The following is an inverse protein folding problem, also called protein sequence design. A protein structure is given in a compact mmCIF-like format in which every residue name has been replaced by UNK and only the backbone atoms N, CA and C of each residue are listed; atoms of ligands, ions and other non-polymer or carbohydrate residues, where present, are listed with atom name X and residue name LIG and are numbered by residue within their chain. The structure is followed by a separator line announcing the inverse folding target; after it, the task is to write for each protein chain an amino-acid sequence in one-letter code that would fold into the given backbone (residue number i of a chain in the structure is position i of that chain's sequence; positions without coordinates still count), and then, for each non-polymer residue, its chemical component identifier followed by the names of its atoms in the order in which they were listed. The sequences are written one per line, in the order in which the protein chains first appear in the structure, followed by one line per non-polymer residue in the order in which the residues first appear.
data_IF_045198274218
#
_entry.id   IF_045198274218
#
_cell.length_a   1.000
_cell.length_b   1.000
_cell.length_c   1.000
_cell.angle_alpha   90.00
_cell.angle_beta   90.00
_cell.angle_gamma   90.00
#
_symmetry.space_group_name_H-M   'P 1'
#
loop_
_entity.id
_entity.type
_entity.pdbx_description
1 polymer ?
#
# COMPACT_ATOMS: atom_id res chain seq x y z
N UNK A 1 -28.78 -32.06 -21.61
CA UNK A 1 -30.03 -30.88 -22.51
C UNK A 1 -28.79 -30.02 -23.59
N UNK A 2 -28.27 -30.43 -24.32
CA UNK A 2 -27.38 -28.87 -24.94
C UNK A 2 -28.22 -28.20 -25.50
N UNK A 3 -27.29 -27.17 -25.32
CA UNK A 3 -27.81 -25.98 -25.99
C UNK A 3 -26.80 -25.20 -26.91
N UNK A 4 -27.91 -25.11 -28.43
CA UNK A 4 -26.99 -24.84 -29.73
C UNK A 4 -25.90 -23.46 -29.65
N UNK A 5 -24.73 -23.75 -29.83
CA UNK A 5 -24.16 -21.98 -29.85
C UNK A 5 -24.08 -21.14 -31.04
N UNK A 6 -25.35 -21.47 -31.65
CA UNK A 6 -25.76 -20.94 -33.35
C UNK A 6 -26.65 -19.43 -33.36
N UNK A 7 -26.77 -18.85 -32.08
CA UNK A 7 -28.16 -17.41 -31.99
C UNK A 7 -26.88 -16.19 -31.86
N UNK A 8 -25.30 -15.99 -31.91
CA UNK A 8 -24.88 -15.28 -30.89
C UNK A 8 -24.17 -14.44 -32.20
N UNK A 9 -24.09 -14.44 -33.90
CA UNK A 9 -23.73 -14.15 -35.04
C UNK A 9 -24.10 -13.29 -35.80
N UNK A 10 -25.48 -12.45 -35.33
CA UNK A 10 -26.42 -11.62 -36.32
C UNK A 10 -26.53 -10.36 -35.75
N UNK A 11 -26.26 -9.73 -35.30
CA UNK A 11 -25.95 -8.63 -34.99
C UNK A 11 -25.67 -7.28 -36.29
N UNK A 12 -26.76 -6.53 -37.16
CA UNK A 12 -26.50 -5.97 -38.23
C UNK A 12 -25.29 -4.78 -37.77
N UNK A 13 -24.39 -4.82 -38.82
CA UNK A 13 -23.43 -3.75 -38.80
C UNK A 13 -23.94 -2.80 -38.10
N UNK A 14 -23.28 -1.78 -37.42
CA UNK A 14 -23.83 -0.35 -37.10
C UNK A 14 -24.08 0.66 -38.10
N UNK A 15 -25.06 1.73 -38.49
CA UNK A 15 -25.42 2.28 -39.30
C UNK A 15 -23.81 3.13 -39.46
N UNK A 16 -23.41 3.81 -40.64
CA UNK A 16 -22.62 4.35 -40.98
C UNK A 16 -22.98 5.93 -40.44
N UNK A 17 -21.75 6.75 -39.87
CA UNK A 17 -22.02 7.81 -39.34
C UNK A 17 -21.68 8.79 -40.30
N UNK A 18 -22.70 9.75 -41.34
CA UNK A 18 -23.17 10.32 -42.52
C UNK A 18 -22.71 11.50 -41.23
N UNK A 19 -21.51 12.57 -42.25
CA UNK A 19 -21.01 13.96 -42.09
C UNK A 19 -22.86 14.89 -41.50
N UNK A 20 -23.19 15.40 -41.20
CA UNK A 20 -24.65 16.50 -41.61
C UNK A 20 -24.05 17.24 -42.05
N UNK A 21 -24.05 17.53 -43.33
CA UNK A 21 -24.33 18.64 -44.37
C UNK A 21 -24.92 19.37 -44.35
N UNK A 22 -25.06 20.62 -43.48
CA UNK A 22 -25.72 21.49 -43.36
C UNK A 22 -26.84 22.12 -45.00
N UNK A 23 -27.76 22.49 -44.71
CA UNK A 23 -28.78 23.40 -45.69
C UNK A 23 -29.16 24.73 -45.12
N UNK A 24 -28.58 25.49 -45.74
CA UNK A 24 -29.00 27.02 -45.25
C UNK A 24 -30.16 27.28 -46.10
N UNK A 25 -31.18 27.78 -45.06
CA UNK A 25 -32.29 29.23 -45.53
C UNK A 25 -32.57 29.82 -44.28
N UNK A 26 -32.63 31.22 -44.86
CA UNK A 26 -32.97 32.69 -44.35
C UNK A 26 -34.03 32.40 -42.74
N UNK A 27 -33.58 33.20 -42.05
CA UNK A 27 -34.34 34.62 -41.48
C UNK A 27 -33.19 34.61 -39.82
N UNK A 28 -34.11 35.70 -39.01
CA UNK A 28 -33.29 36.79 -38.45
C UNK A 28 -32.47 36.79 -37.20
N UNK A 29 -31.80 37.28 -36.51
CA UNK A 29 -31.07 38.24 -35.62
C UNK A 29 -31.74 38.21 -34.00
N UNK A 30 -31.17 37.18 -33.53
CA UNK A 30 -31.19 37.01 -31.69
C UNK A 30 -29.93 36.75 -31.60
N UNK A 31 -29.75 37.27 -30.02
CA UNK A 31 -28.14 37.56 -29.67
C UNK A 31 -27.72 36.02 -29.51
N UNK A 32 -26.43 36.30 -29.84
CA UNK A 32 -25.72 34.64 -29.41
C UNK A 32 -25.03 34.30 -28.58
N UNK A 33 -25.56 33.45 -27.52
CA UNK A 33 -24.98 32.39 -26.82
C UNK A 33 -25.50 30.75 -27.64
N UNK A 34 -24.57 31.05 -28.26
CA UNK A 34 -24.31 29.66 -28.72
C UNK A 34 -23.32 29.15 -29.37
N UNK A 35 -21.77 29.29 -28.86
CA UNK A 35 -20.44 28.44 -29.57
C UNK A 35 -20.99 27.10 -28.91
N UNK A 36 -21.40 25.93 -29.87
CA UNK A 36 -21.18 24.77 -29.49
C UNK A 36 -19.72 24.18 -28.91
N UNK A 37 -19.99 23.62 -27.71
CA UNK A 37 -18.47 23.09 -27.58
C UNK A 37 -17.86 22.76 -28.44
N UNK A 38 -16.18 23.26 -28.30
CA UNK A 38 -15.67 22.67 -29.72
C UNK A 38 -15.04 21.16 -29.70
N UNK A 39 -15.27 20.80 -31.06
CA UNK A 39 -15.10 19.25 -31.31
C UNK A 39 -13.69 19.01 -30.24
N UNK A 40 -13.25 17.94 -29.68
CA UNK A 40 -12.58 17.25 -29.12
C UNK A 40 -11.13 17.48 -29.73
N UNK A 41 -11.37 17.61 -30.66
CA UNK A 41 -10.23 17.72 -31.41
C UNK A 41 -9.21 19.17 -31.46
N UNK A 42 -9.99 19.70 -31.36
CA UNK A 42 -9.56 21.16 -31.41
C UNK A 42 -8.95 21.50 -29.60
N UNK A 43 -9.55 20.67 -28.74
CA UNK A 43 -9.04 21.03 -27.35
C UNK A 43 -7.44 20.96 -27.31
N UNK A 44 -6.91 20.03 -28.37
CA UNK A 44 -6.04 19.32 -28.42
C UNK A 44 -4.65 20.23 -29.13
N UNK A 45 -4.93 21.03 -30.09
CA UNK A 45 -4.41 22.05 -31.02
C UNK A 45 -4.33 23.32 -30.20
N UNK A 46 -4.78 23.73 -29.06
CA UNK A 46 -4.68 24.79 -28.25
C UNK A 46 -3.46 25.44 -27.76
N UNK A 47 -3.24 26.35 -28.73
CA UNK A 47 -1.48 26.80 -28.35
C UNK A 47 -0.78 26.92 -27.26
N UNK A 48 -2.35 27.15 -25.94
CA UNK A 48 -1.37 27.86 -24.62
C UNK A 48 -0.95 26.36 -23.69
N UNK A 49 -1.40 25.49 -24.43
CA UNK A 49 -0.47 24.02 -23.56
C UNK A 49 0.72 23.35 -24.62
N UNK A 50 1.69 24.33 -25.25
CA UNK A 50 2.66 23.37 -26.08
C UNK A 50 3.84 22.77 -25.47
N UNK A 51 3.71 22.37 -24.58
CA UNK A 51 4.73 21.72 -23.81
C UNK A 51 5.05 20.02 -24.53
N UNK A 52 5.93 20.70 -25.38
CA UNK A 52 6.60 19.58 -26.65
C UNK A 52 6.71 18.48 -25.91
N UNK A 53 5.97 17.15 -26.58
CA UNK A 53 6.49 15.69 -26.45
C UNK A 53 6.18 15.29 -25.11
N UNK A 54 5.11 15.10 -24.27
CA UNK A 54 4.44 14.32 -23.73
C UNK A 54 3.81 12.96 -23.99
N UNK A 55 4.13 12.39 -24.18
CA UNK A 55 3.16 11.20 -24.27
C UNK A 55 2.14 11.45 -23.10
N UNK A 56 0.66 11.13 -23.52
CA UNK A 56 -0.15 11.29 -22.76
C UNK A 56 -0.24 9.76 -22.06
N UNK A 57 0.25 9.68 -20.99
CA UNK A 57 0.33 7.85 -20.49
C UNK A 57 -0.91 7.43 -19.71
N UNK A 58 -1.59 6.02 -19.73
CA UNK A 58 -2.89 5.83 -19.07
C UNK A 58 -1.62 6.00 -17.52
N UNK A 59 -0.76 6.04 -17.46
CA UNK A 59 0.02 6.06 -16.14
C UNK A 59 0.42 7.62 -15.47
N UNK A 60 -0.03 8.55 -16.10
CA UNK A 60 0.07 10.12 -15.94
C UNK A 60 -0.99 10.39 -15.56
N UNK A 61 -2.34 9.72 -15.76
CA UNK A 61 -3.86 10.06 -15.07
C UNK A 61 -3.72 10.20 -13.60
N UNK A 62 -4.33 11.38 -12.84
CA UNK A 62 -4.63 11.90 -11.16
C UNK A 62 -5.01 9.97 -10.65
N UNK A 63 -4.79 10.05 -9.12
CA UNK A 63 -5.09 8.80 -9.11
C UNK A 63 -6.48 8.65 -8.60
N UNK A 64 -7.09 9.60 -8.33
CA UNK A 64 -8.35 9.32 -8.29
C UNK A 64 -9.54 9.10 -9.92
N UNK A 65 -9.07 9.64 -11.46
CA UNK A 65 -9.63 8.94 -11.91
C UNK A 65 -8.98 7.32 -12.29
N UNK A 66 -7.85 7.25 -11.83
CA UNK A 66 -7.78 5.88 -12.24
C UNK A 66 -8.03 5.15 -11.27
N UNK A 67 -8.43 5.31 -9.45
CA UNK A 67 -9.59 4.87 -9.10
C UNK A 67 -10.77 4.64 -9.49
N UNK A 68 -11.67 5.56 -10.76
CA UNK A 68 -12.90 5.77 -10.97
C UNK A 68 -12.76 5.14 -12.15
N UNK A 69 -11.74 4.61 -12.89
CA UNK A 69 -11.77 3.80 -14.07
C UNK A 69 -11.91 2.39 -13.18
N UNK A 70 -11.16 1.88 -12.16
CA UNK A 70 -11.13 0.69 -11.43
C UNK A 70 -12.66 0.41 -11.21
N UNK A 71 -13.49 1.29 -10.21
CA UNK A 71 -14.51 1.05 -9.53
C UNK A 71 -15.39 0.95 -10.93
N UNK A 72 -15.34 1.64 -12.28
CA UNK A 72 -16.52 1.46 -13.03
C UNK A 72 -15.87 -0.43 -14.14
N UNK A 73 -15.31 -1.16 -13.18
CA UNK A 73 -14.89 -2.45 -13.69
C UNK A 73 -16.18 -3.12 -13.00
N UNK A 74 -16.81 -2.68 -11.95
CA UNK A 74 -17.25 -3.66 -10.84
C UNK A 74 -18.64 -3.84 -11.76
N UNK A 75 -19.53 -4.95 -11.40
CA UNK A 75 -20.44 -5.42 -12.11
C UNK A 75 -21.74 -4.22 -11.31
N UNK A 76 -22.99 -3.79 -12.17
CA UNK A 76 -23.80 -2.94 -12.20
C UNK A 76 -25.23 -3.50 -11.97
N UNK A 77 -25.12 -4.59 -12.64
CA UNK A 77 -26.54 -5.45 -12.57
C UNK A 77 -26.86 -6.38 -11.60
N UNK A 78 -28.10 -6.14 -11.47
CA UNK A 78 -28.68 -6.77 -9.82
C UNK A 78 -28.53 -8.18 -10.23
N UNK A 79 -28.40 -9.11 -10.87
CA UNK A 79 -28.14 -10.54 -11.16
C UNK A 79 -26.79 -11.06 -10.52
N UNK A 80 -26.19 -11.89 -10.13
CA UNK A 80 -25.46 -12.19 -9.50
C UNK A 80 -24.22 -11.39 -9.18
N UNK A 81 -24.65 -10.45 -8.62
CA UNK A 81 -23.25 -9.33 -8.04
C UNK A 81 -22.47 -10.01 -7.32
N UNK A 82 -22.55 -10.35 -6.51
CA UNK A 82 -21.59 -11.03 -5.23
C UNK A 82 -20.41 -12.06 -6.05
N UNK A 83 -20.47 -12.60 -6.85
CA UNK A 83 -19.59 -13.82 -7.65
C UNK A 83 -18.93 -13.10 -8.28
N UNK A 84 -20.13 -12.27 -9.14
CA UNK A 84 -19.42 -11.14 -10.43
C UNK A 84 -18.42 -10.51 -9.75
N UNK A 85 -18.62 -10.02 -8.32
CA UNK A 85 -17.82 -8.61 -7.73
C UNK A 85 -16.01 -9.90 -7.56
N UNK A 86 -16.40 -11.08 -6.54
CA UNK A 86 -15.16 -11.54 -6.59
C UNK A 86 -14.65 -12.07 -7.75
N UNK A 87 -15.02 -12.72 -9.08
CA UNK A 87 -14.27 -12.77 -9.84
C UNK A 87 -13.26 -11.55 -10.35
N UNK A 88 -14.28 -9.81 -10.25
CA UNK A 88 -13.54 -8.50 -10.74
C UNK A 88 -12.43 -8.28 -9.67
N UNK A 89 -12.71 -9.14 -8.09
CA UNK A 89 -11.63 -8.54 -7.27
C UNK A 89 -10.79 -9.56 -7.58
N UNK A 90 -10.58 -11.11 -8.01
CA UNK A 90 -9.11 -11.79 -8.49
C UNK A 90 -9.18 -11.41 -9.54
N UNK A 91 -9.58 -10.98 -10.77
CA UNK A 91 -9.02 -10.10 -12.05
C UNK A 91 -7.95 -9.20 -11.53
N UNK A 92 -8.48 -8.00 -10.70
CA UNK A 92 -7.75 -7.03 -10.26
C UNK A 92 -6.62 -7.53 -9.48
N UNK A 93 -6.66 -8.61 -8.88
CA UNK A 93 -5.91 -9.08 -8.13
C UNK A 93 -4.84 -10.27 -8.80
N UNK A 94 -5.03 -10.42 -9.76
CA UNK A 94 -3.91 -11.39 -11.08
C UNK A 94 -3.76 -10.81 -12.08
N UNK A 95 -4.74 -9.56 -12.35
CA UNK A 95 -4.12 -9.41 -13.92
C UNK A 95 -3.66 -7.85 -13.97
N UNK A 96 -4.87 -6.71 -13.18
CA UNK A 96 -4.79 -5.38 -13.21
C UNK A 96 -3.98 -4.59 -12.91
N UNK A 97 -3.30 -5.45 -11.72
CA UNK A 97 -2.57 -4.53 -10.73
C UNK A 97 -1.04 -4.78 -11.58
N UNK A 98 -0.90 -5.93 -12.52
CA UNK A 98 0.59 -6.00 -13.22
C UNK A 98 0.87 -5.09 -14.29
N UNK A 99 -0.08 -4.25 -14.57
CA UNK A 99 -0.25 -3.25 -15.92
C UNK A 99 1.02 -2.63 -15.87
N UNK A 100 0.72 -1.78 -14.64
CA UNK A 100 1.81 -0.58 -13.99
C UNK A 100 1.71 0.15 -12.68
N UNK A 101 2.85 0.93 -12.11
CA UNK A 101 2.84 1.27 -11.05
C UNK A 101 1.82 1.55 -9.93
N UNK A 102 0.70 2.35 -11.50
CA UNK A 102 0.43 3.45 -10.99
C UNK A 102 -1.44 2.72 -10.97
N UNK A 103 -1.56 1.71 -11.70
CA UNK A 103 -2.75 0.52 -11.57
C UNK A 103 -2.24 -0.64 -10.15
N UNK A 104 -1.22 -1.20 -9.96
CA UNK A 104 -1.03 -1.69 -8.82
C UNK A 104 -1.54 -1.14 -7.60
N UNK A 105 -0.97 0.03 -7.26
CA UNK A 105 -1.43 1.20 -6.13
C UNK A 105 -3.10 1.64 -6.49
N UNK A 106 -3.80 1.76 -7.09
CA UNK A 106 -5.08 1.60 -7.42
C UNK A 106 -5.86 0.30 -7.12
N UNK A 107 -5.32 -0.93 -7.41
CA UNK A 107 -5.85 -1.69 -7.64
C UNK A 107 -5.89 -2.36 -6.19
N UNK A 108 -4.91 -2.07 -5.31
CA UNK A 108 -4.14 -2.76 -4.30
C UNK A 108 -4.92 -1.54 -3.30
N UNK A 109 -5.72 -0.57 -3.40
CA UNK A 109 -6.47 0.45 -2.39
C UNK A 109 -8.07 0.04 -2.39
N UNK A 110 -8.06 -0.44 -3.59
CA UNK A 110 -10.02 -1.14 -3.47
C UNK A 110 -9.79 -2.30 -3.02
N UNK A 111 -9.07 -3.18 -3.12
CA UNK A 111 -8.76 -4.64 -2.45
C UNK A 111 -8.25 -4.49 -1.03
N UNK A 112 -7.30 -3.80 -0.45
CA UNK A 112 -7.40 -3.28 1.00
C UNK A 112 -8.32 -2.69 1.75
N UNK A 113 -9.32 -1.80 0.77
CA UNK A 113 -10.24 -1.21 1.35
C UNK A 113 -11.38 -2.02 1.37
N UNK A 114 -11.62 -3.33 0.68
CA UNK A 114 -13.07 -4.15 0.75
C UNK A 114 -12.49 -5.57 1.70
N UNK A 115 -11.33 -5.58 1.89
CA UNK A 115 -10.57 -6.92 2.44
C UNK A 115 -10.33 -6.23 3.95
N UNK A 116 -9.94 -5.43 4.49
CA UNK A 116 -9.89 -4.65 5.76
C UNK A 116 -10.52 -4.88 6.73
N UNK A 117 -12.07 -4.84 6.63
CA UNK A 117 -13.03 -5.22 7.87
C UNK A 117 -12.63 -7.02 8.01
N UNK A 118 -12.90 -7.74 7.10
CA UNK A 118 -13.02 -9.46 7.26
C UNK A 118 -11.24 -9.90 8.00
N UNK A 119 -9.85 -8.87 7.29
CA UNK A 119 -8.75 -8.89 8.01
C UNK A 119 -9.03 -8.95 9.68
N UNK A 120 -9.36 -7.58 9.56
CA UNK A 120 -9.51 -7.29 11.14
C UNK A 120 -10.37 -7.97 12.32
N UNK A 121 -11.13 -8.42 11.70
CA UNK A 121 -12.11 -9.20 12.79
C UNK A 121 -11.09 -10.89 12.96
N UNK A 122 -10.70 -11.10 11.93
CA UNK A 122 -9.59 -12.67 12.83
C UNK A 122 -8.54 -11.97 13.39
N UNK A 123 -8.03 -10.91 13.35
CA UNK A 123 -6.75 -10.78 14.08
C UNK A 123 -7.17 -10.98 15.67
N UNK A 124 -6.23 -11.29 16.18
CA UNK A 124 -6.02 -11.43 17.94
C UNK A 124 -6.86 -10.30 18.33
N UNK A 125 -7.13 -10.33 19.45
CA UNK A 125 -7.42 -9.11 20.62
C UNK A 125 -6.07 -8.90 21.09
N UNK A 126 -5.71 -7.22 20.93
CA UNK A 126 -4.21 -6.82 21.62
C UNK A 126 -3.28 -7.64 20.50
N UNK A 127 -3.32 -7.89 19.15
CA UNK A 127 -2.66 -7.86 18.74
C UNK A 127 -2.30 -6.90 17.23
N UNK A 128 -3.87 -6.17 17.11
CA UNK A 128 -3.81 -4.56 16.20
C UNK A 128 -3.77 -3.73 16.80
N UNK A 129 -3.36 -2.85 15.20
CA UNK A 129 -3.57 -1.45 15.49
C UNK A 129 -3.81 -1.01 14.12
N UNK A 130 -3.97 -0.11 13.67
CA UNK A 130 -4.53 0.33 12.18
C UNK A 130 -4.09 0.47 11.40
N UNK A 131 -3.78 -0.69 10.62
CA UNK A 131 -2.81 -1.23 9.21
C UNK A 131 -2.73 0.27 8.49
N UNK A 132 -3.52 1.61 8.55
CA UNK A 132 -3.01 2.44 7.97
C UNK A 132 -3.03 3.59 9.23
N UNK A 133 -1.82 4.13 9.04
CA UNK A 133 -1.71 5.16 10.92
C UNK A 133 -2.16 6.21 9.87
N UNK A 134 -2.77 6.86 10.70
CA UNK A 134 -3.72 8.37 10.49
C UNK A 134 -2.35 9.51 10.84
N UNK A 135 -0.77 8.85 11.23
CA UNK A 135 -0.20 9.46 11.43
C UNK A 135 1.16 9.94 9.84
N UNK A 136 0.97 11.24 9.92
CA UNK A 136 1.80 11.68 8.72
C UNK A 136 3.32 11.53 8.78
N UNK A 137 4.02 10.37 8.29
CA UNK A 137 5.05 9.96 8.52
C UNK A 137 5.83 10.97 7.34
N UNK A 138 6.77 11.64 7.62
CA UNK A 138 7.59 12.79 6.44
C UNK A 138 8.25 11.47 5.56
N UNK A 139 7.53 11.51 3.96
CA UNK A 139 8.05 10.71 3.29
C UNK A 139 9.09 11.18 2.72
N UNK A 140 10.62 11.10 3.80
CA UNK A 140 11.63 11.09 2.90
C UNK A 140 11.84 10.22 1.33
N UNK A 141 11.91 10.42 0.50
CA UNK A 141 11.71 10.05 -1.10
C UNK A 141 12.90 8.29 -1.50
N UNK A 142 12.30 7.89 -1.03
CA UNK A 142 13.00 6.46 -1.16
C UNK A 142 11.86 5.31 -1.42
N UNK A 143 12.03 4.89 -2.69
CA UNK A 143 11.48 3.91 -3.57
C UNK A 143 9.91 3.21 -2.81
N UNK A 144 8.94 3.52 -3.45
CA UNK A 144 7.75 3.88 -2.93
C UNK A 144 6.56 2.96 -3.07
N UNK A 145 7.46 1.67 -3.08
CA UNK A 145 6.51 0.49 -3.15
C UNK A 145 7.03 -0.68 -1.94
N UNK A 146 8.37 -0.12 -1.44
CA UNK A 146 8.54 -1.04 -0.24
C UNK A 146 8.13 -0.18 1.20
N UNK A 147 6.23 -0.25 1.48
CA UNK A 147 6.30 -0.03 2.70
C UNK A 147 7.05 -0.12 4.22
N UNK A 148 7.44 0.79 4.37
CA UNK A 148 8.27 0.59 5.67
C UNK A 148 7.45 -0.18 6.90
N UNK A 149 5.97 -0.21 6.74
CA UNK A 149 5.45 -1.00 7.39
C UNK A 149 4.77 -2.41 6.80
N UNK A 150 5.78 -3.11 7.36
CA UNK A 150 5.71 -4.92 7.14
C UNK A 150 4.31 -5.61 7.38
N UNK A 151 3.44 -5.13 7.98
CA UNK A 151 2.46 -5.23 8.50
C UNK A 151 1.43 -5.32 7.05
N UNK A 152 1.60 -4.39 5.90
CA UNK A 152 1.34 -4.22 5.01
C UNK A 152 1.17 -5.35 3.71
N UNK A 153 2.22 -6.28 3.62
CA UNK A 153 2.36 -7.26 2.92
C UNK A 153 1.60 -8.52 3.12
N UNK A 154 1.65 -8.92 4.58
CA UNK A 154 0.81 -9.60 5.66
C UNK A 154 -0.59 -9.38 4.94
N UNK A 155 -1.43 -8.33 4.86
CA UNK A 155 -2.59 -7.84 4.63
C UNK A 155 -2.66 -8.64 3.31
N UNK A 156 -1.71 -7.83 2.42
CA UNK A 156 -1.78 -8.27 0.62
C UNK A 156 -1.58 -9.91 0.58
N UNK A 157 -0.53 -10.91 1.59
CA UNK A 157 -1.00 -11.86 1.23
C UNK A 157 -2.14 -12.84 1.70
N UNK A 158 -3.05 -12.18 2.83
CA UNK A 158 -3.98 -12.63 3.54
C UNK A 158 -5.43 -12.24 1.68
N UNK A 159 -5.31 -11.33 1.13
CA UNK A 159 -6.19 -11.21 0.18
C UNK A 159 -5.71 -11.95 -1.17
N UNK A 160 -4.74 -11.72 -1.19
CA UNK A 160 -4.46 -12.95 -2.18
C UNK A 160 -4.97 -14.12 -1.93
N UNK A 161 -4.80 -14.88 -0.81
CA UNK A 161 -5.49 -15.96 -0.59
C UNK A 161 -7.07 -16.03 -0.45
N UNK A 162 -7.25 -14.96 0.45
CA UNK A 162 -8.97 -14.90 0.25
C UNK A 162 -10.13 -14.72 -0.63
N UNK A 163 -9.17 -13.31 -1.62
CA UNK A 163 -10.17 -13.65 -2.96
C UNK A 163 -9.79 -14.94 -3.90
N UNK A 164 -8.65 -15.71 -3.70
CA UNK A 164 -8.80 -17.34 -4.52
C UNK A 164 -9.77 -17.98 -4.11
N UNK A 165 -10.37 -18.09 -2.66
CA UNK A 165 -10.90 -18.93 -1.83
C UNK A 165 -12.77 -18.53 -1.94
N UNK A 166 -12.54 -16.85 -2.39
CA UNK A 166 -14.16 -16.20 -2.49
C UNK A 166 -14.77 -17.15 -3.59
N UNK A 167 -13.31 -17.01 -4.91
CA UNK A 167 -14.16 -17.62 -6.03
C UNK A 167 -14.37 -18.92 -6.31
N UNK A 168 -13.32 -19.79 -5.55
CA UNK A 168 -13.52 -21.54 -5.56
C UNK A 168 -14.85 -22.06 -5.20
N UNK A 169 -15.29 -21.06 -4.24
CA UNK A 169 -16.28 -21.40 -3.15
C UNK A 169 -17.76 -21.20 -4.09
N UNK A 170 -17.47 -20.32 -5.27
CA UNK A 170 -18.92 -19.81 -6.17
C UNK A 170 -18.45 -20.76 -7.19
N UNK A 171 -17.86 -21.25 -7.94
CA UNK A 171 -17.23 -22.04 -8.73
C UNK A 171 -17.22 -23.67 -8.41
N UNK A 172 -17.14 -24.06 -7.52
CA UNK A 172 -17.13 -25.58 -7.06
C UNK A 172 -17.98 -25.72 -5.85
N UNK A 173 -19.30 -26.32 -6.22
CA UNK A 173 -19.84 -26.66 -4.63
C UNK A 173 -19.56 -27.97 -4.10
N UNK A 174 -18.25 -28.72 -4.42
CA UNK A 174 -17.76 -29.91 -3.86
C UNK A 174 -16.23 -29.16 -2.73
N UNK A 175 -16.04 -27.62 -2.91
CA UNK A 175 -14.78 -27.07 -2.17
C UNK A 175 -15.57 -26.98 -0.76
N UNK A 176 -14.45 -27.69 -0.17
CA UNK A 176 -14.49 -27.22 1.16
C UNK A 176 -12.92 -26.33 1.49
N UNK A 177 -14.10 -25.26 2.23
CA UNK A 177 -13.12 -24.10 3.26
C UNK A 177 -12.01 -24.94 4.03
N UNK A 178 -10.85 -24.89 4.01
CA UNK A 178 -9.90 -24.83 4.35
C UNK A 178 -9.56 -24.11 5.78
N UNK A 179 -10.52 -24.81 7.29
CA UNK A 179 -10.61 -23.82 8.31
C UNK A 179 -8.96 -23.34 8.56
N UNK A 180 -8.36 -23.86 8.29
CA UNK A 180 -6.41 -23.32 8.34
C UNK A 180 -5.83 -22.65 7.74
N UNK A 181 -6.52 -22.61 7.00
CA UNK A 181 -5.56 -21.67 5.77
C UNK A 181 -5.02 -20.49 6.05
N UNK A 182 -5.65 -19.72 6.68
CA UNK A 182 -5.16 -18.40 7.49
C UNK A 182 -4.55 -18.18 8.22
N UNK A 183 -4.45 -20.02 9.09
CA UNK A 183 -4.03 -19.89 10.58
C UNK A 183 -2.89 -19.74 10.63
N UNK A 184 -1.37 -19.72 9.84
CA UNK A 184 -0.18 -19.22 9.84
C UNK A 184 0.04 -17.77 9.31
N UNK A 185 -1.00 -16.94 8.60
CA UNK A 185 -1.00 -15.82 8.73
C UNK A 185 -1.03 -15.09 10.24
N UNK A 186 -2.25 -15.58 10.73
CA UNK A 186 -2.72 -14.34 11.97
C UNK A 186 -1.79 -15.57 13.19
N UNK A 187 -1.30 -16.03 13.31
CA UNK A 187 -0.34 -16.99 14.35
C UNK A 187 1.10 -16.67 14.31
N UNK A 188 1.43 -16.32 13.53
CA UNK A 188 2.76 -16.11 13.29
C UNK A 188 3.54 -15.09 12.48
N UNK A 189 2.55 -14.42 10.81
CA UNK A 189 3.31 -13.75 10.13
C UNK A 189 2.65 -11.96 10.04
N UNK A 190 1.57 -11.96 11.39
CA UNK A 190 1.09 -10.88 11.21
C UNK A 190 1.49 -10.04 12.78
N UNK A 191 1.46 -11.44 13.46
CA UNK A 191 2.01 -11.03 14.92
C UNK A 191 3.75 -10.78 14.78
N UNK A 192 4.38 -11.27 14.28
CA UNK A 192 5.31 -11.11 13.68
C UNK A 192 5.91 -9.47 13.03
N UNK A 193 4.61 -9.10 12.00
CA UNK A 193 5.60 -8.00 11.31
C UNK A 193 4.76 -6.75 12.20
N UNK A 194 3.71 -6.75 12.89
CA UNK A 194 3.25 -5.74 13.52
C UNK A 194 4.19 -5.67 14.60
N UNK A 195 4.96 -6.75 15.51
CA UNK A 195 5.98 -6.20 16.55
C UNK A 195 7.26 -5.74 15.63
N UNK A 196 7.58 -6.10 14.39
CA UNK A 196 8.24 -5.46 13.72
C UNK A 196 8.01 -3.92 13.38
N UNK A 197 6.90 -3.52 13.08
CA UNK A 197 6.60 -2.30 13.31
C UNK A 197 6.00 -1.87 14.18
N UNK A 198 6.05 -1.92 15.44
CA UNK A 198 6.31 -1.47 16.80
C UNK A 198 7.75 -0.96 17.16
N UNK A 199 8.17 -2.05 17.09
CA UNK A 199 10.11 -1.73 17.41
C UNK A 199 10.00 -0.53 16.84
N UNK A 200 9.41 -0.37 15.29
CA UNK A 200 10.11 0.88 14.48
C UNK A 200 9.67 2.31 15.15
N UNK A 201 8.53 2.22 15.57
CA UNK A 201 7.67 3.49 15.90
C UNK A 201 8.74 3.65 17.21
N UNK A 202 8.79 2.82 18.81
CA UNK A 202 8.74 2.83 19.36
C UNK A 202 10.88 3.03 19.07
N UNK A 203 11.54 2.39 18.56
CA UNK A 203 13.50 2.92 18.80
C UNK A 203 13.15 4.14 17.47
N UNK A 204 12.55 4.66 16.72
CA UNK A 204 12.50 5.80 15.98
C UNK A 204 12.49 7.09 17.17
N UNK A 205 11.24 6.81 17.74
CA UNK A 205 10.85 7.78 19.61
C UNK A 205 12.23 7.84 20.13
N UNK A 206 12.71 6.59 20.88
CA UNK A 206 13.83 6.71 21.77
C UNK A 206 15.30 7.13 20.71
N UNK A 207 15.07 7.24 19.47
CA UNK A 207 16.44 7.36 19.05
C UNK A 207 17.36 6.42 18.68
N UNK A 208 16.93 5.16 18.78
CA UNK A 208 17.58 3.68 18.32
C UNK A 208 17.83 3.26 17.08
N UNK A 209 16.61 3.34 16.34
CA UNK A 209 16.30 3.37 15.17
C UNK A 209 16.45 4.50 14.06
N UNK A 210 17.08 4.44 13.01
CA UNK A 210 16.57 5.30 11.85
C UNK A 210 15.84 4.57 10.84
N UNK A 211 15.09 5.74 9.77
CA UNK A 211 15.01 5.02 8.55
C UNK A 211 15.81 5.34 6.85
N UNK A 212 16.84 5.92 8.14
CA UNK A 212 17.33 6.50 6.98
C UNK A 212 18.27 4.98 6.09
N UNK A 213 18.08 5.28 4.74
CA UNK A 213 19.38 3.96 3.87
C UNK A 213 20.40 3.85 4.60
N UNK A 214 20.76 2.10 4.73
CA UNK A 214 21.91 1.94 5.57
C UNK A 214 23.39 2.47 4.88
N UNK A 215 24.14 3.39 5.33
CA UNK A 215 25.52 3.88 4.43
C UNK A 215 24.93 5.45 5.14
N UNK A 216 23.76 5.88 4.91
CA UNK A 216 24.03 7.69 5.37
C UNK A 216 24.13 7.68 6.69
N UNK A 217 24.78 7.93 7.28
CA UNK A 217 24.99 8.24 8.83
C UNK A 217 24.46 9.85 9.25
N UNK A 218 22.68 10.19 9.20
CA UNK A 218 21.67 11.00 9.94
C UNK A 218 22.32 10.91 11.47
N UNK A 219 23.38 11.78 11.70
CA UNK A 219 23.71 12.61 13.40
C UNK A 219 22.27 12.89 13.65
N UNK A 220 21.38 12.77 14.28
CA UNK A 220 20.06 12.81 15.01
C UNK A 220 20.56 13.59 16.13
N UNK A 221 20.84 14.85 16.09
CA UNK A 221 20.97 15.90 16.97
C UNK A 221 19.29 16.56 16.95
N UNK A 222 18.64 15.95 18.20
CA UNK A 222 17.28 16.51 18.55
C UNK A 222 17.41 17.61 19.17
N UNK A 223 18.37 18.69 18.17
CA UNK A 223 17.69 19.87 18.71
C UNK A 223 16.79 21.08 18.00
N UNK A 224 15.37 20.99 18.80
CA UNK A 224 14.04 21.88 18.53
C UNK A 224 15.04 22.72 18.18
N UNK A 225 15.36 23.16 17.48
CA UNK A 225 15.74 24.82 17.08
C UNK A 225 16.02 25.21 15.67
N UNK A 226 15.10 25.67 14.52
CA UNK A 226 14.41 26.53 14.15
C UNK A 226 15.94 27.17 13.43
N UNK A 227 15.08 27.71 12.16
CA UNK A 227 15.99 28.93 11.36
C UNK A 227 16.75 29.79 12.19
N UNK A 228 18.13 29.69 11.70
CA UNK A 228 18.83 30.70 11.11
C UNK A 228 20.80 30.40 11.03
N UNK A 229 21.07 30.40 10.17
CA UNK A 229 22.56 30.72 9.96
C UNK A 229 23.69 31.73 11.06
N UNK A 230 24.25 31.27 11.63
CA UNK A 230 25.82 31.24 11.63
C UNK A 230 26.60 30.70 12.64
N UNK A 231 27.83 30.18 11.90
CA UNK A 231 28.88 29.29 12.77
C UNK A 231 29.28 30.09 13.66
N UNK A 232 29.36 29.47 15.07
CA UNK A 232 30.11 29.37 16.03
C UNK A 232 30.40 28.29 16.54
N UNK A 233 31.73 27.83 16.31
CA UNK A 233 32.99 27.09 17.17
C UNK A 233 32.67 26.78 18.60
N UNK A 234 31.09 26.00 19.22
CA UNK A 234 31.65 26.25 20.40
C UNK A 234 32.42 24.81 21.23
N UNK A 235 33.04 24.72 22.16
CA UNK A 235 34.29 24.20 22.83
C UNK A 235 32.36 22.91 23.39
N UNK A 236 32.93 21.68 22.89
CA UNK A 236 32.84 20.71 23.67
C UNK A 236 32.61 20.40 25.15
N UNK A 237 31.44 20.68 26.21
CA UNK A 237 31.03 20.21 27.25
C UNK A 237 31.74 19.06 27.74
N UNK A 238 32.65 18.73 28.42
CA UNK A 238 33.03 17.33 28.69
C UNK A 238 31.97 16.34 29.48
N UNK A 239 30.92 16.53 29.13
CA UNK A 239 29.55 15.84 30.47
C UNK A 239 28.25 15.46 29.01
N UNK A 240 28.78 15.58 28.13
CA UNK A 240 27.69 14.93 26.82
C UNK A 240 27.83 13.75 27.00
N UNK A 241 26.63 12.89 27.03
CA UNK A 241 26.53 11.48 27.14
C UNK A 241 27.15 10.65 25.37
N UNK A 242 27.55 9.41 25.40
CA UNK A 242 28.01 9.14 24.20
C UNK A 242 27.05 8.96 23.52
N UNK A 243 27.18 10.10 21.87
CA UNK A 243 26.01 9.60 21.43
C UNK A 243 25.36 8.77 20.47
N UNK A 244 24.28 8.09 21.08
CA UNK A 244 23.72 6.72 20.57
C UNK A 244 23.90 6.65 18.86
N UNK A 245 24.67 5.66 18.03
CA UNK A 245 24.57 5.47 16.79
C UNK A 245 23.16 5.04 16.54
N UNK A 246 22.06 5.05 15.99
CA UNK A 246 21.17 4.71 15.58
C UNK A 246 21.30 3.44 14.37
N UNK A 247 20.32 2.43 14.89
CA UNK A 247 20.41 1.20 13.56
C UNK A 247 19.12 1.33 12.49
N UNK A 248 19.86 1.42 11.75
CA UNK A 248 18.77 1.55 10.12
C UNK A 248 17.61 0.47 10.38
N UNK A 249 16.63 0.92 10.60
CA UNK A 249 15.43 -0.79 10.20
C UNK A 249 15.21 -1.20 8.90
N UNK A 250 15.70 -1.08 7.96
CA UNK A 250 15.90 -2.00 6.59
C UNK A 250 16.97 -3.27 7.10
N UNK A 251 17.54 -2.84 8.41
CA UNK A 251 18.94 -4.11 8.64
C UNK A 251 18.24 -4.94 9.83
N UNK A 252 16.64 -4.61 10.65
CA UNK A 252 16.49 -5.11 11.58
C UNK A 252 15.17 -6.46 11.25
N UNK A 253 15.27 -7.87 12.01
CA UNK A 253 14.27 -8.70 11.89
C UNK A 253 13.83 -9.08 13.38
N UNK A 254 12.75 -9.81 13.37
CA UNK A 254 12.41 -10.26 14.58
C UNK A 254 12.46 -11.48 14.18
N UNK A 255 12.73 -12.69 15.33
CA UNK A 255 12.22 -13.51 15.26
C UNK A 255 10.57 -13.79 16.84
N UNK A 256 9.82 -14.26 15.97
CA UNK A 256 8.53 -14.19 16.91
C UNK A 256 8.56 -15.73 17.52
N UNK A 257 8.61 -15.98 18.69
CA UNK A 257 7.98 -17.54 19.33
C UNK A 257 7.37 -17.15 20.40
N UNK A 258 6.25 -18.52 20.80
CA UNK A 258 5.82 -18.61 22.03
C UNK A 258 6.10 -18.08 23.19
N UNK A 259 7.47 -18.34 23.62
CA UNK A 259 8.07 -17.88 24.46
C UNK A 259 9.09 -16.61 24.58
N UNK A 260 9.73 -16.80 23.13
CA UNK A 260 10.67 -15.47 23.22
C UNK A 260 10.45 -14.38 21.73
N UNK A 261 10.79 -13.42 21.96
CA UNK A 261 11.16 -12.37 20.69
C UNK A 261 12.67 -12.01 20.77
N UNK A 262 13.06 -12.15 19.59
CA UNK A 262 14.53 -11.89 19.15
C UNK A 262 14.12 -10.73 18.41
N UNK A 263 15.15 -9.56 18.13
CA UNK A 263 15.81 -8.59 17.68
C UNK A 263 17.06 -9.15 17.05
N UNK A 264 16.83 -9.43 15.17
CA UNK A 264 18.15 -9.83 14.50
C UNK A 264 18.42 -8.68 13.71
N UNK A 265 19.80 -7.91 13.63
CA UNK A 265 20.46 -7.54 12.35
C UNK A 265 20.59 -8.15 11.47
N UNK A 266 20.78 -8.06 10.10
CA UNK A 266 20.74 -8.43 9.03
C UNK A 266 22.41 -7.60 8.40
N UNK A 267 23.01 -8.81 8.25
CA UNK A 267 24.38 -8.38 7.57
C UNK A 267 24.08 -7.68 6.16
N UNK A 268 24.50 -6.21 5.85
CA UNK A 268 24.20 -5.70 4.56
C UNK A 268 25.48 -6.40 3.26
N UNK A 269 26.17 -6.92 4.19
CA UNK A 269 27.29 -7.74 3.09
C UNK A 269 26.90 -8.88 2.66
N UNK A 270 26.52 -9.75 3.91
CA UNK A 270 25.98 -11.51 3.66
C UNK A 270 24.91 -11.54 3.95
N UNK A 271 23.98 -11.15 3.82
CA UNK A 271 22.29 -10.87 4.46
C UNK A 271 21.94 -11.74 5.61
N UNK A 272 23.21 -12.65 6.18
CA UNK A 272 23.27 -13.15 7.36
C UNK A 272 22.36 -12.11 8.32
N UNK A 273 21.84 -13.06 9.69
CA UNK A 273 20.65 -12.61 10.57
C UNK A 273 21.45 -13.49 11.93
N UNK A 274 21.90 -12.07 12.66
CA UNK A 274 22.10 -12.52 14.05
C UNK A 274 21.41 -12.03 15.00
N UNK A 275 21.11 -12.47 15.94
CA UNK A 275 20.28 -12.10 17.34
C UNK A 275 20.97 -11.08 18.20
N UNK A 276 20.44 -9.74 18.17
CA UNK A 276 21.33 -9.14 18.77
C UNK A 276 20.43 -8.55 20.40
N UNK A 277 19.42 -8.27 20.30
CA UNK A 277 18.60 -8.70 21.26
C UNK A 277 17.55 -9.92 21.72
N UNK A 278 17.54 -10.48 22.95
CA UNK A 278 16.26 -11.68 22.96
C UNK A 278 15.92 -11.38 24.01
N UNK A 279 14.25 -11.23 24.18
CA UNK A 279 13.13 -11.07 25.40
C UNK A 279 12.40 -12.22 25.57
N UNK A 280 12.57 -12.26 27.01
CA UNK A 280 11.21 -13.62 27.31
C UNK A 280 10.24 -13.07 27.44
N UNK A 281 9.28 -13.27 26.86
CA UNK A 281 7.47 -13.08 26.72
C UNK A 281 6.82 -14.04 27.77
N UNK A 282 6.37 -12.48 28.77
CA UNK A 282 5.54 -12.88 30.09
C UNK A 282 4.85 -14.13 29.88
N UNK A 283 3.91 -14.40 28.63
CA UNK A 283 2.63 -15.16 28.20
C UNK A 283 2.46 -15.20 27.26
N UNK A 284 1.72 -16.38 26.60
CA UNK A 284 1.81 -16.37 25.28
C UNK A 284 0.40 -15.29 24.57
N UNK A 285 -0.18 -15.03 25.56
CA UNK A 285 -0.98 -13.71 25.39
C UNK A 285 -1.03 -12.13 25.93
N UNK A 286 0.55 -12.26 25.99
CA UNK A 286 0.97 -11.04 25.99
C UNK A 286 0.64 -9.90 24.75
N UNK A 287 0.76 -8.78 24.91
CA UNK A 287 0.52 -7.50 23.78
C UNK A 287 2.27 -7.26 23.24
N UNK A 288 1.74 -7.28 22.27
CA UNK A 288 2.99 -6.97 21.27
C UNK A 288 3.32 -5.41 21.54
N UNK A 289 2.75 -4.50 21.98
CA UNK A 289 3.37 -3.55 22.28
C UNK A 289 4.26 -3.51 24.16
N UNK A 290 4.03 -4.34 24.60
CA UNK A 290 5.10 -4.79 25.88
C UNK A 290 6.10 -5.49 25.35
N UNK A 291 6.14 -6.26 24.57
CA UNK A 291 7.10 -7.10 24.41
C UNK A 291 7.89 -6.20 23.46
N UNK A 292 7.49 -4.87 22.58
CA UNK A 292 8.23 -4.27 21.76
C UNK A 292 8.80 -3.19 22.38
N UNK A 293 8.38 -3.04 23.71
CA UNK A 293 9.08 -1.87 24.74
C UNK A 293 10.28 -2.28 25.19
N UNK A 294 10.11 -3.58 25.32
CA UNK A 294 10.91 -4.27 26.09
C UNK A 294 12.23 -4.41 25.36
N UNK A 295 11.99 -5.21 24.01
CA UNK A 295 13.17 -5.03 22.78
C UNK A 295 13.62 -3.81 22.62
N UNK A 296 12.95 -2.61 22.69
CA UNK A 296 13.44 -1.50 22.46
C UNK A 296 14.39 -0.76 23.29
N UNK A 297 14.15 -1.13 24.85
CA UNK A 297 15.09 -0.39 26.19
C UNK A 297 16.46 -1.44 26.07
N UNK A 298 15.79 -2.70 25.80
CA UNK A 298 17.34 -3.97 25.78
C UNK A 298 18.42 -3.55 24.73
N UNK A 299 17.49 -2.86 23.51
CA UNK A 299 18.54 -2.07 22.33
C UNK A 299 18.91 -0.92 22.59
N UNK A 300 18.41 0.10 23.68
CA UNK A 300 19.03 1.00 24.08
C UNK A 300 19.85 1.23 24.73
N UNK A 301 19.85 -0.30 26.24
CA UNK A 301 20.80 -0.58 27.01
C UNK A 301 22.22 -0.99 25.80
N UNK A 302 22.31 -1.89 25.17
CA UNK A 302 23.04 -2.22 23.95
C UNK A 302 23.75 -1.57 23.37
N UNK A 303 23.30 0.13 23.22
CA UNK A 303 23.73 0.93 21.89
C UNK A 303 24.59 1.97 22.54
N UNK A 304 24.40 1.90 24.01
CA UNK A 304 24.61 2.78 25.30
C UNK A 304 26.01 2.30 26.49
N UNK A 305 26.06 0.98 26.22
CA UNK A 305 27.34 0.30 27.49
C UNK A 305 28.63 -0.12 26.39
#
# INVERSE_FOLDING_TARGET
MILDDKVIMSLPPPPPYLPSSGSAFHAPASPTFSNPPPPFSEALASPSCSYPGRSLKLSSLPPHILLQIVYNTFPTNPGGLVERQRKSLLWLAKSLRLVNKAFYIACMHVLRSTYLPAYTSLLRPYYSSDPFPSTPVPQVHTNSLNTIQRETPVLDLYIALKVREDVFVDDSELHLEREDMFKDIFDHSQPKARLEDLIRIYGVKEGVITLAPPGVVTYTSTSNSSYSSNGTVVARRANQPLPIRPVPFALLSVSFGTRKVGLQLISAETGTKRTIVDVQRMSRDESLEAAAARVVEELKGLLLG
#
